data_IF_563381103631
#
_entry.id   IF_563381103631
#
_cell.length_a   1.000
_cell.length_b   1.000
_cell.length_c   1.000
_cell.angle_alpha   90.00
_cell.angle_beta   90.00
_cell.angle_gamma   90.00
#
_symmetry.space_group_name_H-M   'P 1'
#
loop_
_entity.id
_entity.type
_entity.pdbx_description
1 polymer ?
#
# COMPACT_ATOMS: atom_id res chain seq x y z
N UNK A 1 -8.35 -26.34 -0.58
CA UNK A 1 -8.15 -24.95 0.27
C UNK A 1 -9.21 -23.86 0.48
N UNK A 2 -9.67 -24.59 2.28
CA UNK A 2 -10.96 -23.76 2.71
C UNK A 2 -10.66 -22.39 2.14
N UNK A 3 -12.06 -21.93 2.04
CA UNK A 3 -11.87 -20.66 1.39
C UNK A 3 -12.08 -19.44 3.32
N UNK A 4 -10.96 -18.95 3.15
CA UNK A 4 -10.19 -18.30 4.22
C UNK A 4 -9.17 -17.39 4.05
N UNK A 5 -9.42 -16.68 4.62
CA UNK A 5 -7.91 -15.33 5.16
C UNK A 5 -7.25 -15.15 5.92
N UNK A 6 -6.04 -15.95 5.99
CA UNK A 6 -5.25 -15.47 7.00
C UNK A 6 -3.94 -15.08 6.77
N UNK A 7 -3.69 -14.12 8.21
CA UNK A 7 -2.27 -13.29 7.94
C UNK A 7 -1.88 -13.53 9.55
N UNK A 8 -0.61 -13.64 9.29
CA UNK A 8 0.21 -14.12 10.40
C UNK A 8 1.62 -13.11 10.42
N UNK A 9 1.63 -12.38 11.12
CA UNK A 9 3.33 -11.72 11.33
C UNK A 9 3.36 -11.87 12.72
N UNK A 10 4.61 -12.75 12.83
CA UNK A 10 5.46 -12.96 14.00
C UNK A 10 6.70 -11.95 14.16
N UNK A 11 7.20 -10.46 14.23
CA UNK A 11 8.21 -9.77 14.31
C UNK A 11 8.15 -9.10 15.85
N UNK A 12 9.04 -9.10 16.58
CA UNK A 12 9.43 -8.06 17.72
C UNK A 12 8.18 -6.78 17.86
N UNK A 13 7.86 -6.13 17.05
CA UNK A 13 7.51 -5.08 17.04
C UNK A 13 5.57 -5.37 16.35
N UNK A 14 4.88 -6.74 15.81
CA UNK A 14 4.14 -7.05 15.63
C UNK A 14 3.79 -8.97 15.72
N UNK A 15 3.07 -9.31 17.00
CA UNK A 15 2.84 -10.69 17.20
C UNK A 15 1.34 -10.59 16.44
N UNK A 16 1.26 -10.96 15.91
CA UNK A 16 -0.86 -10.88 15.61
C UNK A 16 -0.94 -12.23 14.34
N UNK A 17 -1.83 -13.34 14.84
CA UNK A 17 -2.21 -13.98 13.81
C UNK A 17 -3.68 -13.67 13.63
N UNK A 18 -3.98 -13.04 12.41
CA UNK A 18 -5.46 -12.64 12.23
C UNK A 18 -6.01 -14.04 11.37
N UNK A 19 -7.16 -13.95 11.35
CA UNK A 19 -7.96 -15.24 10.24
C UNK A 19 -9.48 -14.82 10.32
N UNK A 20 -10.31 -14.76 8.97
CA UNK A 20 -11.25 -14.41 8.56
C UNK A 20 -11.69 -15.62 7.75
N UNK A 21 -13.08 -16.71 8.07
CA UNK A 21 -13.80 -17.43 7.51
C UNK A 21 -14.53 -16.93 6.05
N UNK A 22 -14.22 -17.11 5.53
CA UNK A 22 -14.76 -16.55 3.71
C UNK A 22 -15.54 -17.41 3.15
N UNK A 23 -15.97 -18.30 3.29
CA UNK A 23 -16.39 -19.14 2.72
C UNK A 23 -18.01 -19.16 2.45
N UNK A 24 -18.64 -18.43 3.39
CA UNK A 24 -19.93 -17.89 3.05
C UNK A 24 -20.02 -16.38 2.98
N UNK A 25 -18.68 -15.50 2.80
CA UNK A 25 -18.66 -14.13 2.86
C UNK A 25 -19.10 -13.52 1.18
N UNK A 26 -19.40 -12.27 1.48
CA UNK A 26 -19.67 -11.41 0.01
C UNK A 26 -18.64 -11.17 -0.10
N UNK A 27 -18.49 -10.07 -1.23
CA UNK A 27 -17.07 -9.58 -1.98
C UNK A 27 -16.78 -8.65 -1.03
N UNK A 28 -17.76 -7.51 -0.31
CA UNK A 28 -17.66 -6.33 0.34
C UNK A 28 -17.03 -7.07 1.92
N UNK A 29 -17.58 -8.30 2.41
CA UNK A 29 -16.55 -8.50 3.49
C UNK A 29 -15.71 -9.08 3.32
N UNK A 30 -14.81 -9.62 2.29
CA UNK A 30 -14.01 -9.80 1.60
C UNK A 30 -13.20 -8.97 1.62
N UNK A 31 -13.37 -7.49 0.72
CA UNK A 31 -13.08 -6.59 0.62
C UNK A 31 -12.21 -5.72 1.84
N UNK A 32 -13.08 -6.01 3.14
CA UNK A 32 -13.38 -5.79 4.37
C UNK A 32 -11.88 -6.13 4.93
N UNK A 33 -11.69 -7.88 4.95
CA UNK A 33 -10.98 -8.90 5.80
C UNK A 33 -9.63 -8.12 4.97
N UNK A 34 -9.31 -7.91 3.66
CA UNK A 34 -8.08 -7.42 3.12
C UNK A 34 -7.37 -5.97 3.47
N UNK A 35 -8.82 -5.38 3.12
CA UNK A 35 -8.38 -3.97 3.77
C UNK A 35 -7.76 -4.06 5.62
N UNK A 36 -8.56 -4.63 6.32
CA UNK A 36 -8.23 -5.00 7.74
C UNK A 36 -6.79 -5.32 7.74
N UNK A 37 -6.72 -6.43 7.29
CA UNK A 37 -5.12 -6.65 6.92
C UNK A 37 -4.03 -6.03 6.74
N UNK A 38 -4.21 -5.31 5.14
CA UNK A 38 -3.49 -4.67 4.88
C UNK A 38 -3.03 -3.27 6.55
N UNK A 39 -3.41 -2.86 6.99
CA UNK A 39 -3.79 -1.89 8.45
C UNK A 39 -2.37 -1.99 9.02
N UNK A 40 -2.18 -3.59 9.19
CA UNK A 40 -1.47 -4.32 10.15
C UNK A 40 0.02 -4.47 9.88
N UNK A 41 0.33 -4.46 8.27
CA UNK A 41 1.48 -5.04 7.44
C UNK A 41 2.06 -3.50 7.09
N UNK A 42 1.10 -3.04 6.68
CA UNK A 42 1.65 -1.33 5.83
C UNK A 42 2.78 -0.72 6.77
N UNK A 43 2.75 -0.08 8.12
CA UNK A 43 3.68 0.57 8.71
C UNK A 43 4.65 0.03 9.03
N UNK A 44 4.58 -1.37 9.40
CA UNK A 44 5.86 -2.53 9.39
C UNK A 44 6.65 -2.55 8.34
N UNK A 45 6.14 -2.60 7.54
CA UNK A 45 6.87 -2.74 5.86
C UNK A 45 8.34 -1.20 6.15
N UNK A 46 7.54 -0.56 6.07
CA UNK A 46 8.50 0.88 6.36
C UNK A 46 9.76 1.26 7.86
N UNK A 47 9.44 0.37 8.70
CA UNK A 47 10.12 0.56 9.78
C UNK A 47 11.11 -0.69 9.57
N UNK A 48 10.91 -1.68 8.39
CA UNK A 48 12.08 -2.72 8.00
C UNK A 48 12.65 -1.94 6.72
N UNK A 49 12.48 -1.03 5.68
CA UNK A 49 12.77 -0.69 5.03
C UNK A 49 14.21 -0.03 5.08
N UNK A 50 14.95 0.13 6.12
CA UNK A 50 15.69 0.99 6.27
C UNK A 50 15.61 2.47 5.64
N UNK A 51 14.64 3.20 5.59
CA UNK A 51 14.51 4.67 5.73
C UNK A 51 14.63 4.86 7.24
N UNK A 52 15.25 6.43 6.93
CA UNK A 52 14.58 7.36 8.34
C UNK A 52 12.92 8.29 8.47
N UNK A 53 12.11 7.23 9.25
CA UNK A 53 10.49 7.70 9.20
C UNK A 53 10.89 9.11 10.14
N UNK A 54 11.04 9.10 11.00
CA UNK A 54 11.11 10.37 11.77
C UNK A 54 11.62 11.89 10.75
N UNK A 55 12.49 12.06 9.77
CA UNK A 55 12.67 12.74 8.99
C UNK A 55 11.26 12.83 8.30
N UNK A 56 10.77 12.27 7.38
CA UNK A 56 9.47 12.30 6.94
C UNK A 56 8.44 12.76 7.35
N UNK A 57 8.31 11.99 8.94
CA UNK A 57 7.17 12.78 10.32
C UNK A 57 7.65 14.28 10.23
N UNK A 58 8.25 14.21 10.66
CA UNK A 58 8.55 16.07 10.48
C UNK A 58 8.61 17.08 9.63
N UNK A 59 8.27 16.14 8.54
CA UNK A 59 8.13 17.15 6.86
C UNK A 59 6.45 16.89 7.01
N UNK A 60 5.83 15.93 7.05
CA UNK A 60 4.37 15.57 7.63
C UNK A 60 3.69 16.30 8.27
N UNK A 61 4.10 17.07 9.47
CA UNK A 61 3.77 17.94 10.41
C UNK A 61 3.69 19.02 9.79
N UNK A 62 4.45 19.64 8.71
CA UNK A 62 4.14 21.04 8.68
C UNK A 62 2.97 21.16 7.62
N UNK A 63 2.10 20.04 7.05
CA UNK A 63 1.02 19.96 6.34
C UNK A 63 -0.32 19.42 7.34
N UNK A 64 -1.54 20.49 7.02
CA UNK A 64 -2.74 20.15 7.33
C UNK A 64 -3.75 20.83 6.63
N UNK A 65 -5.60 20.31 6.69
CA UNK A 65 -6.21 20.72 6.15
C UNK A 65 -7.12 19.86 5.84
N UNK A 66 -8.16 19.82 4.91
CA UNK A 66 -9.59 19.21 4.94
C UNK A 66 -9.50 18.35 3.16
N UNK A 67 -9.68 17.15 2.90
CA UNK A 67 -9.39 16.30 1.95
C UNK A 67 -8.49 16.29 1.24
N UNK A 68 -8.63 16.08 -0.43
CA UNK A 68 -7.52 15.94 -1.19
C UNK A 68 -7.25 17.19 -1.99
N UNK A 69 -8.25 18.58 -2.01
CA UNK A 69 -7.94 19.41 -2.40
C UNK A 69 -6.93 20.36 -1.63
N UNK A 70 -6.98 20.39 -0.62
CA UNK A 70 -5.84 20.95 0.48
C UNK A 70 -4.67 20.20 0.67
N UNK A 71 -4.84 19.15 0.44
CA UNK A 71 -3.31 18.27 -0.01
C UNK A 71 -2.79 18.53 -1.42
N UNK A 72 -3.70 18.77 -2.68
CA UNK A 72 -2.97 18.85 -3.64
C UNK A 72 -2.48 20.29 -3.59
N UNK A 73 -3.41 21.86 -3.09
CA UNK A 73 -2.83 22.77 -2.39
C UNK A 73 -1.29 22.67 -1.79
N UNK A 74 -1.43 21.91 -0.96
CA UNK A 74 0.20 21.70 0.03
C UNK A 74 1.04 21.15 -0.70
N UNK A 75 0.85 20.00 -1.58
CA UNK A 75 2.13 19.96 -2.65
C UNK A 75 2.79 20.67 -3.43
N UNK A 76 1.38 21.84 -4.19
CA UNK A 76 2.13 22.62 -4.92
C UNK A 76 2.79 23.74 -4.50
N UNK A 77 2.87 23.57 -3.43
CA UNK A 77 3.18 24.79 -2.19
C UNK A 77 4.91 24.54 -1.75
N UNK A 78 4.65 23.11 -2.00
CA UNK A 78 5.79 22.13 -1.29
C UNK A 78 7.30 22.44 -1.89
N UNK A 79 8.23 23.18 -0.99
CA UNK A 79 9.70 23.10 -1.85
C UNK A 79 10.33 22.27 -1.16
N UNK A 80 11.39 21.55 -2.16
CA UNK A 80 12.21 21.07 -1.48
C UNK A 80 12.03 19.18 -1.08
N UNK A 81 10.80 18.86 -1.39
CA UNK A 81 10.33 17.58 -1.09
C UNK A 81 11.43 16.70 -1.63
N UNK A 82 12.29 17.17 -2.72
CA UNK A 82 13.11 15.45 -3.12
C UNK A 82 14.40 15.73 -1.80
N UNK A 83 14.71 16.80 -1.44
CA UNK A 83 15.86 17.17 -0.33
C UNK A 83 15.51 15.96 0.74
N UNK A 84 14.15 16.53 1.06
CA UNK A 84 13.48 15.65 2.72
C UNK A 84 13.91 13.93 2.17
N UNK A 85 13.86 13.63 0.94
CA UNK A 85 14.02 12.70 0.45
C UNK A 85 14.96 11.66 0.57
N UNK A 86 15.92 12.74 0.22
CA UNK A 86 17.60 12.24 0.16
C UNK A 86 17.81 12.00 1.71
N UNK A 87 17.55 13.16 2.08
CA UNK A 87 17.60 12.79 3.99
C UNK A 87 17.10 12.07 4.41
N UNK A 88 15.83 11.26 4.10
CA UNK A 88 15.42 10.27 4.95
C UNK A 88 16.15 8.67 4.33
N UNK A 89 16.64 8.87 3.25
CA UNK A 89 17.79 7.67 2.96
C UNK A 89 18.84 7.61 3.11
N UNK A 90 19.54 8.32 3.72
CA UNK A 90 21.04 8.75 4.48
C UNK A 90 21.89 8.58 3.24
N UNK A 91 21.99 9.04 2.18
CA UNK A 91 22.75 9.12 0.47
C UNK A 91 22.35 7.64 0.00
N UNK A 92 21.57 6.73 0.79
CA UNK A 92 21.35 5.68 -0.44
C UNK A 92 19.99 6.28 -1.51
N UNK A 93 20.23 6.70 -2.59
CA UNK A 93 19.22 6.83 -3.40
C UNK A 93 18.59 5.90 -4.01
N UNK A 94 19.22 4.86 -4.25
CA UNK A 94 18.14 4.07 -4.27
C UNK A 94 16.91 3.72 -3.76
N UNK A 95 16.90 3.99 -2.30
CA UNK A 95 15.56 4.07 -1.81
C UNK A 95 14.99 5.26 -1.91
N UNK A 96 15.20 6.41 -2.24
CA UNK A 96 14.01 7.27 -2.52
C UNK A 96 12.75 6.85 -2.91
N UNK A 97 12.01 5.83 -3.72
CA UNK A 97 11.15 5.40 -3.95
C UNK A 97 10.48 4.95 -2.71
N UNK A 98 10.80 4.47 -1.76
CA UNK A 98 10.56 3.74 -0.52
C UNK A 98 10.32 5.41 0.38
N UNK A 99 10.95 6.33 0.44
CA UNK A 99 10.73 6.99 1.12
C UNK A 99 9.32 8.17 0.34
N UNK A 100 9.37 7.98 -0.95
CA UNK A 100 8.06 8.97 -1.39
C UNK A 100 6.77 8.08 -1.25
N UNK A 101 6.82 6.72 -1.46
CA UNK A 101 5.92 5.96 -0.36
C UNK A 101 5.33 5.87 0.66
N UNK A 102 6.59 5.84 1.97
CA UNK A 102 5.92 6.56 2.89
C UNK A 102 5.16 8.11 2.95
N UNK A 103 6.27 8.98 2.82
CA UNK A 103 5.38 10.07 2.89
C UNK A 103 4.27 9.78 1.83
N UNK A 104 3.80 9.55 0.63
CA UNK A 104 2.15 9.71 0.63
C UNK A 104 1.46 8.89 0.80
N UNK A 105 1.71 7.63 1.44
CA UNK A 105 1.02 6.81 2.46
C UNK A 105 0.18 7.58 3.75
N UNK A 106 1.28 8.69 3.99
CA UNK A 106 1.09 9.52 5.23
C UNK A 106 0.33 10.62 5.10
N UNK A 107 0.44 11.09 4.29
CA UNK A 107 -0.31 12.28 3.92
C UNK A 107 -1.85 12.77 3.65
N UNK A 108 -2.55 11.29 3.36
CA UNK A 108 -3.71 11.85 3.42
C UNK A 108 -4.69 11.88 4.62
N UNK A 109 -3.27 11.22 5.69
CA UNK A 109 -4.05 11.41 6.76
C UNK A 109 -3.91 13.00 7.63
N UNK A 110 -2.97 13.61 7.48
CA UNK A 110 -3.11 14.84 7.60
C UNK A 110 -3.98 15.90 7.19
N UNK A 111 -4.78 15.46 6.44
CA UNK A 111 -5.73 16.09 5.34
C UNK A 111 -7.33 15.24 5.56
N UNK A 112 -7.13 13.98 6.51
CA UNK A 112 -8.49 13.60 7.00
C UNK A 112 -9.23 12.56 6.22
N UNK A 113 -8.32 12.25 5.18
CA UNK A 113 -8.71 11.39 4.07
C UNK A 113 -7.84 9.98 3.70
N UNK A 114 -8.15 8.85 3.06
CA UNK A 114 -7.32 8.00 3.02
C UNK A 114 -6.17 7.26 2.23
N UNK A 115 -5.55 6.98 2.03
CA UNK A 115 -4.62 6.59 1.07
C UNK A 115 -5.01 5.25 -0.21
N UNK A 116 -5.71 4.50 0.86
CA UNK A 116 -6.15 3.08 0.61
C UNK A 116 -7.45 2.71 1.32
N UNK A 117 -8.08 1.49 1.01
CA UNK A 117 -8.89 1.07 1.57
C UNK A 117 -8.83 1.29 2.97
N UNK A 118 -9.95 1.30 3.84
CA UNK A 118 -9.85 1.07 5.67
C UNK A 118 -10.79 0.36 5.76
N UNK A 119 -10.86 -0.42 6.99
CA UNK A 119 -12.05 -1.01 7.14
C UNK A 119 -13.12 -0.55 7.70
N UNK A 120 -13.27 0.79 8.18
CA UNK A 120 -13.84 1.72 8.25
C UNK A 120 -14.89 2.45 6.69
N UNK A 121 -14.07 2.34 5.81
CA UNK A 121 -14.55 2.61 4.42
C UNK A 121 -15.71 1.44 4.47
N UNK A 122 -15.40 -0.22 4.48
CA UNK A 122 -16.31 -1.13 4.02
C UNK A 122 -17.07 -1.63 4.92
N UNK A 123 -18.68 -1.50 4.90
CA UNK A 123 -19.28 -2.24 5.41
C UNK A 123 -19.17 -3.50 5.71
N UNK A 124 -19.30 -4.38 6.67
CA UNK A 124 -19.03 -6.22 6.50
C UNK A 124 -19.28 -6.70 8.15
N UNK A 125 -20.17 -8.00 7.60
CA UNK A 125 -20.72 -8.53 9.49
C UNK A 125 -19.82 -9.23 9.88
N UNK A 126 -17.91 -9.70 8.85
CA UNK A 126 -17.43 -10.73 9.25
C UNK A 126 -16.26 -9.88 10.39
N UNK A 127 -16.01 -10.84 11.26
CA UNK A 127 -14.94 -10.40 12.33
C UNK A 127 -13.75 -11.10 12.69
N UNK A 128 -12.72 -10.56 12.27
CA UNK A 128 -11.50 -11.31 12.65
C UNK A 128 -11.39 -12.09 14.09
N UNK A 129 -10.87 -13.28 13.64
CA UNK A 129 -10.63 -14.55 14.97
C UNK A 129 -8.98 -14.71 15.01
N UNK A 130 -8.82 -13.57 15.92
CA UNK A 130 -7.20 -13.93 16.37
C UNK A 130 -6.77 -15.01 17.13
N UNK A 131 -5.44 -15.83 16.48
CA UNK A 131 -4.69 -16.73 17.04
C UNK A 131 -3.26 -16.68 17.20
N UNK A 132 -2.49 -17.49 17.77
CA UNK A 132 -1.34 -17.19 18.63
C UNK A 132 -0.51 -17.48 17.58
N UNK A 133 0.59 -16.39 16.71
CA UNK A 133 1.63 -16.57 15.82
C UNK A 133 2.58 -17.29 15.78
N UNK A 134 3.07 -18.10 14.56
CA UNK A 134 4.23 -19.31 15.13
C UNK A 134 5.44 -18.09 14.28
N UNK A 135 6.61 -18.26 14.11
CA UNK A 135 7.78 -18.02 14.09
C UNK A 135 8.09 -17.17 12.22
N UNK A 136 7.03 -17.26 11.94
CA UNK A 136 6.69 -16.45 10.59
C UNK A 136 5.96 -15.25 10.17
N UNK A 137 6.18 -14.91 8.87
CA UNK A 137 5.83 -14.05 8.40
C UNK A 137 4.64 -14.67 7.12
N UNK A 138 3.35 -14.78 7.08
CA UNK A 138 3.07 -15.45 6.19
C UNK A 138 0.90 -14.84 5.89
N UNK A 139 0.96 -14.82 4.11
CA UNK A 139 -0.60 -14.59 4.26
C UNK A 139 -0.73 -15.42 3.05
N UNK A 140 -2.05 -16.05 3.79
CA UNK A 140 -2.91 -17.68 3.05
C UNK A 140 -4.31 -17.17 3.05
N UNK A 141 -4.85 -16.70 1.48
CA UNK A 141 -5.77 -16.66 1.50
C UNK A 141 -6.32 -17.61 0.18
N UNK A 142 -7.77 -17.91 0.41
CA UNK A 142 -8.76 -18.27 -1.12
C UNK A 142 -10.29 -17.66 -0.79
N UNK A 143 -10.72 -17.04 -1.97
CA UNK A 143 -11.88 -16.59 -2.05
C UNK A 143 -12.30 -16.40 -3.07
N UNK A 144 -12.89 -17.47 -3.74
CA UNK A 144 -13.46 -17.86 -5.03
C UNK A 144 -12.48 -18.26 -5.90
N UNK A 145 -11.85 -17.51 -7.12
CA UNK A 145 -10.69 -17.82 -8.45
C UNK A 145 -10.08 -17.02 -7.24
N UNK A 146 -9.71 -16.67 -6.44
CA UNK A 146 -8.51 -15.26 -5.99
C UNK A 146 -7.84 -16.19 -5.28
N UNK A 147 -6.29 -16.89 -5.22
CA UNK A 147 -5.45 -17.81 -4.04
C UNK A 147 -4.28 -16.41 -4.04
N UNK A 148 -3.77 -16.11 -3.02
CA UNK A 148 -2.36 -16.04 -2.52
C UNK A 148 -2.09 -16.71 -1.60
N UNK A 149 -0.47 -16.87 -1.92
CA UNK A 149 -0.09 -17.47 -0.35
C UNK A 149 1.45 -16.81 -0.72
N UNK A 150 1.97 -16.11 0.26
CA UNK A 150 3.26 -15.53 0.47
C UNK A 150 3.51 -16.16 1.78
N UNK A 151 4.93 -16.65 2.19
CA UNK A 151 5.32 -17.38 3.14
C UNK A 151 6.75 -16.89 3.00
N UNK A 152 7.37 -16.11 4.62
CA UNK A 152 8.72 -16.36 5.32
C UNK A 152 8.83 -16.66 6.13
N UNK A 153 9.61 -18.00 6.76
CA UNK A 153 10.02 -18.42 8.09
C UNK A 153 10.70 -17.20 8.46
N UNK A 154 11.00 -16.70 9.77
CA UNK A 154 11.98 -16.20 10.00
C UNK A 154 13.13 -16.63 11.10
N UNK A 155 14.59 -16.57 10.15
CA UNK A 155 15.64 -17.34 10.81
C UNK A 155 16.65 -15.88 11.18
N UNK A 156 17.52 -16.99 12.24
CA UNK A 156 18.31 -15.93 12.61
C UNK A 156 19.26 -15.18 11.80
N UNK A 157 19.51 -14.17 11.50
CA UNK A 157 20.23 -13.69 10.90
C UNK A 157 19.89 -12.90 9.56
N UNK A 158 18.23 -13.38 9.59
CA UNK A 158 17.72 -12.51 8.22
C UNK A 158 17.63 -11.24 7.90
N UNK A 159 17.91 -10.45 7.19
CA UNK A 159 18.05 -8.83 6.41
C UNK A 159 16.59 -8.07 7.02
N UNK A 160 16.47 -7.77 7.58
CA UNK A 160 15.52 -6.59 7.64
C UNK A 160 14.85 -6.33 5.94
N UNK A 161 15.35 -6.13 4.81
CA UNK A 161 14.96 -5.73 3.82
C UNK A 161 14.26 -6.60 3.34
N UNK A 162 14.59 -8.16 4.06
CA UNK A 162 13.74 -9.27 3.56
C UNK A 162 12.43 -9.07 3.64
N UNK A 163 12.44 -8.92 5.58
CA UNK A 163 11.00 -8.87 6.11
C UNK A 163 10.60 -7.45 5.27
N UNK A 164 11.12 -6.51 5.24
CA UNK A 164 10.35 -5.62 4.20
C UNK A 164 9.69 -5.85 2.53
N UNK A 165 10.53 -7.20 2.26
CA UNK A 165 10.19 -7.20 1.03
C UNK A 165 8.88 -8.26 0.60
N UNK A 166 9.13 -9.25 1.88
CA UNK A 166 7.35 -10.04 1.87
C UNK A 166 6.78 -9.32 2.30
N UNK A 167 6.53 -8.26 3.71
CA UNK A 167 5.74 -7.82 4.01
C UNK A 167 4.70 -7.10 3.02
N UNK A 168 5.47 -5.77 2.18
CA UNK A 168 5.58 -4.86 0.73
C UNK A 168 5.02 -5.98 -0.18
N UNK A 169 5.23 -7.08 -0.36
CA UNK A 169 4.28 -8.09 -1.03
C UNK A 169 3.00 -7.95 -0.69
N UNK A 170 2.85 -8.87 0.55
CA UNK A 170 1.56 -9.00 1.50
C UNK A 170 0.90 -7.69 1.34
N UNK A 171 1.05 -6.52 1.27
CA UNK A 171 0.37 -5.23 1.40
C UNK A 171 -0.30 -5.16 0.00
N UNK A 172 0.78 -4.90 -1.07
CA UNK A 172 0.74 -4.52 -2.80
C UNK A 172 -0.82 -5.52 -2.79
N UNK A 173 -0.58 -6.79 -3.03
CA UNK A 173 -1.66 -7.99 -2.84
C UNK A 173 -3.33 -7.39 -1.76
N UNK A 174 -3.03 -7.14 -0.97
CA UNK A 174 -4.00 -6.93 -0.17
C UNK A 174 -4.95 -5.54 -0.32
N UNK A 175 -3.82 -4.52 -0.72
CA UNK A 175 -4.36 -3.37 -1.09
C UNK A 175 -5.43 -3.39 -2.77
N UNK A 176 -4.38 -3.94 -3.73
CA UNK A 176 -5.22 -4.35 -4.75
C UNK A 176 -6.44 -5.23 -4.66
N UNK A 177 -6.58 -6.54 -3.67
CA UNK A 177 -7.97 -6.56 -3.63
C UNK A 177 -9.04 -6.39 -3.42
N UNK A 178 -8.44 -5.40 -2.16
CA UNK A 178 -9.52 -4.51 -1.61
C UNK A 178 -10.15 -3.97 -2.76
N UNK A 179 -9.61 -3.18 -3.06
CA UNK A 179 -10.86 -2.26 -4.17
C UNK A 179 -11.21 -3.39 -5.44
N UNK A 180 -10.75 -4.44 -5.41
CA UNK A 180 -11.47 -5.57 -7.13
C UNK A 180 -12.62 -5.63 -5.86
N UNK A 181 -12.74 -6.36 -4.54
CA UNK A 181 -14.09 -6.79 -3.67
C UNK A 181 -14.92 -5.60 -3.47
N UNK A 182 -14.27 -4.07 -3.60
CA UNK A 182 -14.85 -3.02 -2.81
C UNK A 182 -16.19 -2.56 -3.89
N UNK A 183 -16.37 -3.40 -5.13
CA UNK A 183 -17.88 -2.86 -5.96
C UNK A 183 -17.96 -1.41 -6.76
N UNK A 184 -16.70 -0.55 -6.72
CA UNK A 184 -16.72 0.62 -7.14
C UNK A 184 -16.62 0.50 -8.81
N UNK A 185 -17.31 1.50 -9.42
CA UNK A 185 -17.48 1.69 -10.78
C UNK A 185 -16.00 2.20 -10.99
N UNK A 186 -15.21 1.78 -11.43
CA UNK A 186 -13.52 1.50 -11.62
C UNK A 186 -13.39 2.23 -12.93
N UNK A 187 -14.71 1.94 -14.24
CA UNK A 187 -14.59 1.92 -15.48
C UNK A 187 -14.62 3.90 -15.27
N UNK A 188 -15.43 4.68 -14.55
CA UNK A 188 -16.06 5.52 -14.14
C UNK A 188 -14.59 6.12 -13.54
N UNK A 189 -13.94 5.60 -12.40
CA UNK A 189 -13.15 6.48 -11.68
C UNK A 189 -11.67 6.61 -12.30
N UNK A 190 -11.41 5.50 -13.27
CA UNK A 190 -10.01 5.42 -14.53
C UNK A 190 -10.55 6.25 -15.63
N UNK A 191 -11.81 6.92 -16.03
CA UNK A 191 -11.75 7.91 -17.02
C UNK A 191 -11.66 9.53 -16.52
N UNK A 192 -12.05 9.45 -14.84
CA UNK A 192 -11.91 10.37 -13.87
C UNK A 192 -10.37 11.07 -13.82
N UNK A 193 -9.45 9.70 -13.54
CA UNK A 193 -8.16 9.40 -13.71
C UNK A 193 -7.42 10.09 -14.43
N UNK A 194 -7.70 9.62 -15.57
CA UNK A 194 -7.12 10.08 -17.20
C UNK A 194 -7.37 11.39 -17.79
N UNK A 195 -8.59 11.73 -16.96
CA UNK A 195 -8.96 13.51 -17.74
C UNK A 195 -7.76 14.28 -16.77
N UNK A 196 -7.72 14.01 -15.16
CA UNK A 196 -7.40 14.80 -14.28
C UNK A 196 -5.90 14.79 -14.47
N UNK A 197 -4.83 13.56 -15.21
CA UNK A 197 -4.02 13.24 -14.90
C UNK A 197 -3.00 13.51 -17.05
N UNK A 198 -4.28 14.32 -17.76
CA UNK A 198 -3.71 14.47 -19.03
C UNK A 198 -2.50 15.37 -19.30
N UNK A 199 -2.10 15.21 -19.89
CA UNK A 199 -0.65 16.13 -20.64
C UNK A 199 -0.07 16.96 -19.41
N UNK A 200 -0.13 16.25 -18.58
CA UNK A 200 1.13 16.71 -17.09
C UNK A 200 1.98 15.66 -17.73
N UNK A 201 3.26 16.23 -17.09
CA UNK A 201 4.54 15.62 -16.62
C UNK A 201 4.52 15.25 -15.45
N UNK A 202 5.67 14.27 -15.19
CA UNK A 202 6.01 13.54 -13.66
C UNK A 202 6.36 14.49 -13.19
N UNK A 203 5.69 14.80 -12.14
CA UNK A 203 6.47 15.74 -10.75
C UNK A 203 5.39 15.90 -9.44
N UNK A 204 5.78 16.27 -8.34
CA UNK A 204 4.79 16.83 -7.47
C UNK A 204 4.06 17.37 -7.31
N UNK A 205 4.25 18.42 -8.26
CA UNK A 205 3.50 19.80 -8.64
C UNK A 205 2.35 18.84 -9.78
N UNK A 206 2.08 18.41 -10.44
CA UNK A 206 1.34 17.65 -11.37
C UNK A 206 0.24 16.45 -10.31
N UNK A 207 1.11 16.00 -9.53
CA UNK A 207 0.24 15.34 -8.57
C UNK A 207 -0.91 16.09 -7.75
N UNK A 208 -0.01 17.23 -6.97
CA UNK A 208 -0.76 18.27 -6.97
C UNK A 208 -2.23 19.02 -7.38
N UNK A 209 -1.53 19.03 -8.69
CA UNK A 209 -2.68 19.68 -8.96
C UNK A 209 -3.87 18.72 -9.75
N UNK A 210 -3.58 17.24 -9.61
CA UNK A 210 -4.91 16.86 -10.07
C UNK A 210 -5.74 16.40 -8.50
N UNK A 211 -4.81 16.32 -7.39
CA UNK A 211 -5.87 16.64 -6.57
C UNK A 211 -6.65 17.41 -6.36
N UNK A 212 -6.63 18.91 -7.10
CA UNK A 212 -7.67 19.57 -7.12
C UNK A 212 -8.96 19.31 -8.13
N UNK A 213 -8.72 18.04 -8.49
CA UNK A 213 -10.44 18.25 -9.35
C UNK A 213 -11.01 16.02 -8.42
N UNK A 214 -10.34 15.86 -7.39
CA UNK A 214 -10.51 15.12 -6.67
C UNK A 214 -11.65 15.11 -5.48
N UNK A 215 -13.17 14.53 -5.84
CA UNK A 215 -13.97 14.45 -5.01
C UNK A 215 -14.77 13.35 -4.83
N UNK A 216 -15.36 12.79 -4.38
CA UNK A 216 -16.30 10.99 -4.57
C UNK A 216 -16.68 10.62 -2.95
N UNK A 217 -17.17 9.58 -2.55
CA UNK A 217 -17.14 9.17 -1.23
C UNK A 217 -15.71 8.46 -0.95
N UNK A 218 -15.68 8.52 0.74
CA UNK A 218 -14.49 7.94 1.09
C UNK A 218 -13.44 6.86 0.56
N UNK A 219 -14.21 6.07 -0.47
CA UNK A 219 -13.94 4.64 -0.86
C UNK A 219 -13.49 4.96 -2.64
N UNK A 220 -13.99 5.96 -2.77
CA UNK A 220 -13.74 6.22 -4.17
C UNK A 220 -12.46 7.63 -4.50
N UNK A 221 -12.37 8.43 -3.40
CA UNK A 221 -11.19 9.17 -3.26
C UNK A 221 -10.14 9.09 -3.01
N UNK A 222 -10.21 7.50 -2.08
CA UNK A 222 -8.94 6.45 -1.68
C UNK A 222 -8.82 5.86 -3.42
N UNK A 223 -9.43 5.27 -3.84
CA UNK A 223 -9.33 4.36 -5.28
C UNK A 223 -8.13 5.42 -6.29
N UNK A 224 -9.26 7.06 -6.04
CA UNK A 224 -8.65 8.61 -7.27
C UNK A 224 -7.44 8.54 -6.89
N UNK A 225 -6.95 9.04 -5.21
CA UNK A 225 -5.70 9.14 -4.88
C UNK A 225 -4.82 8.25 -5.29
N UNK A 226 -4.81 6.15 -5.05
CA UNK A 226 -4.08 5.80 -5.67
C UNK A 226 -3.95 5.77 -6.92
N UNK A 227 -4.77 5.94 -7.91
CA UNK A 227 -4.25 5.75 -9.30
C UNK A 227 -3.72 6.63 -9.93
N UNK A 228 -4.20 7.93 -9.22
CA UNK A 228 -3.76 9.40 -9.33
C UNK A 228 -2.00 9.13 -9.43
N UNK A 229 -1.91 8.71 -8.25
CA UNK A 229 0.15 8.27 -8.22
C UNK A 229 0.38 7.42 -8.99
N UNK A 230 -0.43 6.41 -9.09
CA UNK A 230 0.63 5.18 -10.19
C UNK A 230 0.27 6.04 -11.49
N UNK A 231 -0.55 6.49 -11.96
CA UNK A 231 0.05 7.51 -13.20
C UNK A 231 1.42 7.74 -13.68
N UNK A 232 2.01 8.43 -11.76
CA UNK A 232 2.95 9.49 -12.38
C UNK A 232 4.06 8.46 -11.16
N UNK A 233 4.22 7.36 -11.45
CA UNK A 233 5.03 6.42 -10.83
C UNK A 233 4.93 6.59 -9.34
N UNK A 234 4.22 7.09 -8.33
CA UNK A 234 4.37 6.84 -7.24
C UNK A 234 3.22 5.78 -6.79
N UNK A 235 3.61 5.38 -5.78
CA UNK A 235 2.65 4.25 -4.93
C UNK A 235 1.91 4.99 -3.24
N UNK A 236 1.41 5.41 -2.70
CA UNK A 236 0.87 5.09 -1.59
C UNK A 236 0.82 4.56 -0.43
N UNK A 237 1.53 3.13 -0.79
CA UNK A 237 1.42 2.32 0.06
C UNK A 237 2.53 1.44 -0.31
N UNK A 238 3.03 0.68 0.90
CA UNK A 238 4.17 -0.25 1.04
C UNK A 238 4.11 -1.83 -0.16
N UNK A 239 4.47 -1.40 -1.23
CA UNK A 239 5.08 -2.31 -2.35
C UNK A 239 6.16 -2.88 -2.53
N UNK A 240 6.73 -4.01 -3.26
CA UNK A 240 7.79 -4.66 -4.00
C UNK A 240 8.52 -3.95 -4.73
N UNK A 241 8.20 -3.12 -5.48
CA UNK A 241 8.38 -2.15 -6.68
C UNK A 241 10.05 -0.86 -6.49
N UNK A 242 9.02 -0.67 -4.96
CA UNK A 242 10.02 0.48 -4.44
C UNK A 242 11.24 0.06 -3.30
N UNK A 243 11.46 -1.03 -3.35
CA UNK A 243 12.45 -1.74 -2.83
C UNK A 243 13.49 -2.26 -3.90
N UNK A 244 12.79 -2.57 -5.42
CA UNK A 244 13.27 -3.36 -6.09
C UNK A 244 14.81 -2.59 -6.62
N UNK A 245 14.57 -1.60 -6.71
CA UNK A 245 16.40 -0.96 -7.41
C UNK A 245 17.73 -0.98 -6.27
N UNK A 246 17.00 -1.52 -4.77
CA UNK A 246 18.13 -1.41 -4.06
C UNK A 246 18.37 -2.71 -3.47
N UNK A 247 17.40 -3.52 -3.45
CA UNK A 247 17.48 -5.35 -3.25
C UNK A 247 16.82 -6.03 -4.45
N UNK A 248 17.78 -5.69 -6.07
CA UNK A 248 17.40 -6.78 -6.78
C UNK A 248 16.40 -7.81 -6.18
N UNK A 249 17.33 -8.53 -5.59
CA UNK A 249 16.79 -9.99 -5.30
C UNK A 249 15.11 -10.28 -4.51
N UNK A 250 14.39 -9.42 -4.09
CA UNK A 250 13.05 -9.12 -3.52
C UNK A 250 12.36 -9.49 -5.32
N UNK A 251 13.02 -8.86 -5.73
CA UNK A 251 11.72 -9.15 -7.33
C UNK A 251 11.55 -10.95 -7.57
N UNK A 252 10.27 -10.92 -7.79
CA UNK A 252 9.48 -12.46 -7.51
C UNK A 252 10.72 -12.96 -8.85
N UNK A 253 10.53 -14.66 -8.72
CA UNK A 253 10.97 -15.45 -9.72
C UNK A 253 10.59 -14.96 -11.06
N UNK A 254 11.59 -14.06 -12.30
CA UNK A 254 11.25 -14.15 -13.35
C UNK A 254 10.54 -15.11 -13.69
N UNK A 255 9.05 -14.64 -14.59
CA UNK A 255 8.39 -15.62 -15.26
C UNK A 255 8.81 -16.70 -16.07
N UNK A 256 9.22 -17.95 -16.06
CA UNK A 256 9.83 -18.77 -16.80
C UNK A 256 9.03 -18.33 -18.09
N UNK A 257 9.43 -17.71 -19.20
CA UNK A 257 8.72 -17.69 -20.56
C UNK A 257 8.35 -18.70 -20.88
N UNK A 258 7.15 -18.60 -21.60
CA UNK A 258 6.52 -19.73 -22.23
C UNK A 258 7.83 -20.11 -23.14
N UNK A 259 7.95 -21.46 -23.17
CA UNK A 259 8.84 -21.73 -24.45
C UNK A 259 8.15 -21.85 -25.51
N UNK A 260 9.02 -21.20 -26.65
CA UNK A 260 8.52 -20.92 -28.39
C UNK A 260 7.74 -22.08 -28.55
N UNK A 261 6.75 -22.22 -28.87
CA UNK A 261 6.50 -23.76 -29.63
C UNK A 261 7.43 -23.55 -30.81
N UNK A 262 7.69 -24.82 -30.61
CA UNK A 262 8.29 -25.81 -32.43
C UNK A 262 7.11 -25.93 -32.61
#
# INVERSE_FOLDING_TARGET
MPEELKLEVSLPELKEGIAFDLSSASEKDAAYAVAYSSEKVDALTFAYSGINTSVLDKELSKYSGKGPKDAGAALLAAKYLREVFKDAVNDKNTLIPVAECYFFSKLPGRFGFSPKLNSNMVASFIKPKSFAPGSRISLVSKFKDWVAIKKLFLEPGMQRWEIAGILAGINETLVKKAFDFAGLDKVKLDAKVASLTKGKKKSYSAIGEALQGVDGSPAEIAYLYNSILSTFEVLPYANRPMLSKEYPDIKGPRMRGRKPKG
#
